data_IF_410117100859
#
_entry.id   IF_410117100859
#
_cell.length_a   1.000
_cell.length_b   1.000
_cell.length_c   1.000
_cell.angle_alpha   90.00
_cell.angle_beta   90.00
_cell.angle_gamma   90.00
#
_symmetry.space_group_name_H-M   'P 1'
#
loop_
_entity.id
_entity.type
_entity.pdbx_description
1 polymer ?
#
# COMPACT_ATOMS: atom_id res chain seq x y z
N UNK A 1 13.62 11.21 13.12
CA UNK A 1 11.90 10.59 12.83
C UNK A 1 12.24 11.70 11.94
N UNK A 2 11.73 11.50 10.83
CA UNK A 2 11.28 12.34 9.70
C UNK A 2 9.43 13.01 10.03
N UNK A 3 8.77 13.82 9.74
CA UNK A 3 7.90 14.28 10.01
C UNK A 3 7.19 13.68 9.49
N UNK A 4 5.78 12.57 9.88
CA UNK A 4 5.30 12.31 9.02
C UNK A 4 4.07 12.70 8.63
N UNK A 5 3.67 12.45 7.21
CA UNK A 5 2.23 13.22 6.87
C UNK A 5 1.33 13.98 7.71
N UNK A 6 0.62 14.56 8.47
CA UNK A 6 -0.10 15.31 9.53
C UNK A 6 -1.59 13.81 9.34
N UNK A 7 -1.71 13.44 10.29
CA UNK A 7 -2.80 12.59 10.78
C UNK A 7 -2.88 11.09 9.83
N UNK A 8 -1.55 10.90 9.79
CA UNK A 8 -0.83 9.42 8.83
C UNK A 8 -1.79 8.04 9.48
N UNK A 9 -1.52 8.03 10.79
CA UNK A 9 -2.48 7.38 11.75
C UNK A 9 -4.38 7.08 11.71
N UNK A 10 -4.88 8.52 12.02
CA UNK A 10 -6.05 8.39 11.22
C UNK A 10 -6.48 7.87 9.85
N UNK A 11 -5.31 8.30 8.61
CA UNK A 11 -6.04 8.17 7.58
C UNK A 11 -5.49 7.12 6.80
N UNK A 12 -5.00 6.41 7.44
CA UNK A 12 -5.06 4.62 6.85
C UNK A 12 -6.07 3.69 7.45
N UNK A 13 -6.49 3.90 8.71
CA UNK A 13 -7.10 3.47 8.83
C UNK A 13 -9.00 3.58 8.67
N UNK A 14 -8.92 4.57 8.31
CA UNK A 14 -10.05 5.57 7.92
C UNK A 14 -10.21 5.21 6.57
N UNK A 15 -9.44 4.79 5.32
CA UNK A 15 -9.20 4.69 4.09
C UNK A 15 -9.48 3.29 3.91
N UNK A 16 -9.26 2.49 4.91
CA UNK A 16 -9.54 1.24 4.78
C UNK A 16 -11.22 0.61 5.28
N UNK A 17 -11.66 1.93 6.24
CA UNK A 17 -13.04 1.78 6.50
C UNK A 17 -14.20 1.82 5.39
N UNK A 18 -13.51 3.13 4.61
CA UNK A 18 -14.37 3.64 3.34
C UNK A 18 -14.42 2.79 2.51
N UNK A 19 -13.14 2.04 1.93
CA UNK A 19 -12.82 1.74 1.15
C UNK A 19 -13.72 0.20 1.38
N UNK A 20 -13.58 -0.45 2.71
CA UNK A 20 -14.58 -1.87 2.82
C UNK A 20 -15.98 -1.33 2.77
N UNK A 21 -16.35 0.05 3.29
CA UNK A 21 -17.92 0.24 3.53
C UNK A 21 -18.53 0.12 1.19
N UNK A 22 -17.71 0.68 1.10
CA UNK A 22 -18.07 0.89 -0.71
C UNK A 22 -18.01 -0.32 -1.53
N UNK A 23 -16.97 -1.00 -0.79
CA UNK A 23 -16.88 -2.83 -1.64
C UNK A 23 -18.06 -3.63 -1.11
N UNK A 24 -18.14 -3.44 0.31
CA UNK A 24 -19.45 -4.19 0.68
C UNK A 24 -20.97 -3.79 -0.02
N UNK A 25 -20.84 -2.44 0.03
CA UNK A 25 -22.08 -2.27 -0.74
C UNK A 25 -22.16 -2.50 -1.92
N UNK A 26 -21.25 -2.26 -2.41
CA UNK A 26 -20.93 -2.94 -4.13
C UNK A 26 -21.66 -4.27 -3.94
N UNK A 27 -20.93 -5.29 -3.36
CA UNK A 27 -20.83 -6.58 -3.55
C UNK A 27 -22.09 -6.79 -3.22
N UNK A 28 -22.86 -6.67 -1.83
CA UNK A 28 -24.24 -7.29 -1.30
C UNK A 28 -25.22 -6.49 -1.83
N UNK A 29 -24.98 -5.05 -2.28
CA UNK A 29 -26.41 -4.36 -2.21
C UNK A 29 -26.31 -3.96 -3.72
N UNK A 30 -25.78 -3.15 -4.34
CA UNK A 30 -26.08 -2.78 -6.01
C UNK A 30 -25.72 -3.78 -7.00
N UNK A 31 -24.22 -5.02 -6.54
CA UNK A 31 -23.81 -5.92 -7.46
C UNK A 31 -23.61 -5.23 -8.87
N UNK A 32 -23.48 -3.69 -9.27
CA UNK A 32 -23.36 -2.92 -10.37
C UNK A 32 -22.59 -3.99 -11.23
N UNK A 33 -21.63 -4.69 -11.27
CA UNK A 33 -20.74 -5.57 -11.90
C UNK A 33 -20.60 -7.26 -11.94
N UNK A 34 -21.72 -7.41 -11.66
CA UNK A 34 -21.81 -9.10 -10.75
C UNK A 34 -21.94 -9.89 -12.34
N UNK A 35 -22.21 -9.55 -13.14
CA UNK A 35 -22.31 -10.09 -14.90
C UNK A 35 -20.40 -10.43 -15.03
N UNK A 36 -19.08 -9.72 -14.93
CA UNK A 36 -17.91 -9.83 -14.50
C UNK A 36 -17.59 -10.71 -14.00
N UNK A 37 -18.41 -11.49 -13.05
CA UNK A 37 -17.92 -12.61 -12.40
C UNK A 37 -17.82 -14.14 -13.46
N UNK A 38 -19.19 -13.77 -13.93
CA UNK A 38 -19.27 -14.95 -14.94
C UNK A 38 -18.03 -15.57 -16.09
N UNK A 39 -17.29 -14.43 -16.70
CA UNK A 39 -16.21 -14.30 -17.59
C UNK A 39 -14.96 -14.56 -16.75
N UNK A 40 -14.55 -14.28 -15.43
CA UNK A 40 -13.77 -14.51 -15.23
C UNK A 40 -13.59 -16.14 -13.88
N UNK A 41 -13.14 -17.04 -14.24
CA UNK A 41 -13.36 -18.84 -13.11
C UNK A 41 -12.73 -18.36 -11.68
N UNK A 42 -13.41 -18.77 -11.02
CA UNK A 42 -13.32 -18.52 -9.78
C UNK A 42 -12.00 -18.68 -9.12
N UNK A 43 -11.38 -20.20 -9.45
CA UNK A 43 -10.12 -20.29 -8.72
C UNK A 43 -9.43 -18.99 -9.39
N UNK A 44 -9.21 -18.97 -10.38
CA UNK A 44 -8.36 -17.64 -10.62
C UNK A 44 -8.35 -16.29 -9.85
N UNK A 45 -10.00 -15.82 -9.94
CA UNK A 45 -9.78 -14.67 -8.99
C UNK A 45 -9.31 -15.04 -7.25
N UNK A 46 -9.71 -16.22 -6.75
CA UNK A 46 -9.18 -16.69 -5.48
C UNK A 46 -7.52 -16.73 -5.80
N UNK A 47 -6.93 -17.15 -6.39
CA UNK A 47 -5.33 -17.29 -6.67
C UNK A 47 -4.89 -15.69 -6.86
N UNK A 48 -5.29 -15.21 -7.46
CA UNK A 48 -4.81 -13.54 -7.91
C UNK A 48 -5.17 -13.04 -6.14
N UNK A 49 -6.03 -13.00 -5.35
CA UNK A 49 -6.60 -12.42 -4.26
C UNK A 49 -5.33 -13.55 -3.12
N UNK A 50 -5.20 -14.52 -2.69
CA UNK A 50 -4.72 -15.00 -2.20
C UNK A 50 -2.77 -14.32 -2.93
N UNK A 51 -2.68 -14.46 -3.28
CA UNK A 51 -0.90 -13.72 -4.05
C UNK A 51 -1.20 -12.45 -3.18
N UNK A 52 -1.79 -11.49 -3.60
CA UNK A 52 -2.09 -9.65 -3.41
C UNK A 52 -2.15 -10.23 -1.78
N UNK A 53 -2.74 -11.08 -1.13
CA UNK A 53 -3.16 -10.82 0.38
C UNK A 53 -1.96 -10.73 0.92
N UNK A 54 -1.09 -12.31 0.80
CA UNK A 54 -0.32 -12.87 1.02
C UNK A 54 0.95 -11.63 1.09
N UNK A 55 1.15 -11.17 -0.38
CA UNK A 55 2.28 -9.96 -0.56
C UNK A 55 1.68 -9.05 0.26
N UNK A 56 0.61 -8.59 0.57
CA UNK A 56 0.04 -7.08 1.51
C UNK A 56 0.67 -7.58 2.89
N UNK A 57 0.26 -8.94 3.43
CA UNK A 57 0.76 -8.82 4.75
C UNK A 57 1.74 -9.06 5.25
N UNK A 58 2.92 -9.29 4.16
CA UNK A 58 4.50 -9.64 4.38
C UNK A 58 4.98 -8.09 4.12
N UNK A 59 4.34 -7.29 3.38
CA UNK A 59 5.06 -5.98 2.87
C UNK A 59 4.55 -4.89 3.88
N UNK A 60 3.76 -5.42 4.65
CA UNK A 60 2.68 -4.20 5.94
C UNK A 60 3.33 -4.88 7.32
N UNK A 61 3.81 -6.54 7.41
CA UNK A 61 4.08 -6.69 8.92
C UNK A 61 5.68 -6.48 8.84
N UNK A 62 6.55 -6.63 7.87
CA UNK A 62 7.52 -6.24 7.68
C UNK A 62 8.62 -4.49 7.45
N UNK A 63 7.41 -3.85 7.24
CA UNK A 63 7.62 -2.62 7.29
C UNK A 63 7.02 -2.09 8.54
N UNK A 64 6.18 -2.64 9.47
CA UNK A 64 6.02 -2.39 10.49
C UNK A 64 7.06 -2.43 11.59
N UNK A 65 7.40 -3.86 11.27
CA UNK A 65 8.81 -4.17 12.25
C UNK A 65 9.78 -3.12 11.96
N UNK A 66 9.72 -2.47 10.51
CA UNK A 66 11.00 -2.18 10.72
C UNK A 66 11.00 -0.79 10.53
N UNK A 67 9.96 -0.27 11.17
CA UNK A 67 9.73 1.41 11.14
C UNK A 67 9.46 1.15 13.28
N UNK A 68 8.84 -0.02 13.61
CA UNK A 68 8.11 0.57 15.02
C UNK A 68 8.86 -0.79 15.51
N UNK A 69 9.79 -1.50 15.32
CA UNK A 69 10.70 -2.59 15.96
C UNK A 69 11.61 -1.95 16.90
N UNK A 70 11.95 -2.43 18.30
CA UNK A 70 12.76 -2.31 19.45
C UNK A 70 14.47 -1.90 18.41
N UNK A 71 15.15 -2.78 17.52
CA UNK A 71 16.17 -2.46 17.17
C UNK A 71 16.47 -0.80 16.23
N UNK A 72 15.19 -0.32 15.93
CA UNK A 72 14.86 1.00 15.18
C UNK A 72 15.29 2.27 16.18
N UNK A 73 15.27 2.40 17.64
CA UNK A 73 15.35 3.52 18.43
C UNK A 73 16.37 4.44 17.95
N UNK A 74 16.12 4.91 17.01
CA UNK A 74 18.10 6.13 16.37
C UNK A 74 17.55 6.16 15.23
N UNK A 75 18.44 7.70 14.68
CA UNK A 75 18.42 8.45 13.95
C UNK A 75 19.01 8.16 12.54
N UNK A 76 18.55 6.63 12.13
CA UNK A 76 19.57 6.52 10.63
C UNK A 76 18.17 5.95 10.00
N UNK A 77 18.52 5.81 8.64
CA UNK A 77 17.48 5.67 7.49
C UNK A 77 17.90 4.79 7.31
N UNK A 78 16.08 4.05 7.29
CA UNK A 78 15.93 2.86 6.92
C UNK A 78 16.31 2.57 5.41
N UNK A 79 16.77 1.30 5.11
CA UNK A 79 17.17 1.30 3.79
C UNK A 79 17.63 -0.20 3.31
N UNK A 80 17.16 -1.15 4.01
CA UNK A 80 17.24 -2.37 4.24
C UNK A 80 16.02 -2.88 3.95
N UNK A 81 16.26 -4.72 4.68
CA UNK A 81 14.58 -5.32 4.17
C UNK A 81 14.27 -5.37 2.95
N UNK A 82 12.42 -4.97 3.58
CA UNK A 82 12.02 -4.67 2.42
C UNK A 82 11.78 -3.10 1.98
N UNK A 83 12.35 -2.44 2.24
CA UNK A 83 12.81 -0.84 2.28
C UNK A 83 14.18 -1.02 1.37
N UNK A 84 14.99 -1.98 0.78
CA UNK A 84 15.60 -2.08 -0.36
C UNK A 84 14.91 -2.65 -1.57
N UNK A 85 13.74 -2.66 -1.83
CA UNK A 85 13.18 -2.97 -2.65
C UNK A 85 12.06 -1.90 -3.20
N UNK A 86 11.12 -1.42 -2.41
CA UNK A 86 10.83 -0.27 -2.49
C UNK A 86 10.38 0.47 -1.10
N UNK A 87 10.25 2.02 -1.24
CA UNK A 87 10.77 3.43 -0.38
C UNK A 87 9.34 3.30 0.12
N UNK A 88 8.38 2.47 -0.17
CA UNK A 88 6.83 3.00 0.51
C UNK A 88 6.08 1.54 0.94
N UNK A 89 6.53 0.52 1.30
CA UNK A 89 6.17 -0.72 1.32
C UNK A 89 4.67 -0.54 2.46
N UNK A 90 4.76 0.01 3.24
CA UNK A 90 3.18 0.24 3.95
C UNK A 90 2.43 0.61 3.40
N UNK A 91 2.44 1.87 2.97
CA UNK A 91 0.95 1.78 1.55
C UNK A 91 1.02 1.24 0.49
N UNK A 92 1.75 0.32 0.36
CA UNK A 92 1.90 -0.25 -1.28
C UNK A 92 1.29 -1.05 -0.61
N UNK A 93 1.52 -1.78 0.87
CA UNK A 93 0.51 -3.22 1.02
C UNK A 93 -0.84 -2.88 1.77
N UNK A 94 -1.21 -1.60 1.78
CA UNK A 94 -2.52 -1.47 1.55
C UNK A 94 -3.29 -1.28 0.34
N UNK A 95 -2.65 -1.14 -0.71
CA UNK A 95 -3.17 -0.81 -2.05
C UNK A 95 -3.21 -2.29 -2.93
N UNK A 96 -2.32 -3.30 -2.06
CA UNK A 96 -2.47 -4.63 -3.33
C UNK A 96 -3.55 -5.52 -1.95
N UNK A 97 -3.79 -5.05 -0.60
CA UNK A 97 -4.82 -5.62 -0.07
C UNK A 97 -6.20 -5.24 -0.59
N UNK A 98 -6.31 -3.99 -1.16
CA UNK A 98 -7.79 -3.29 -1.86
C UNK A 98 -7.39 -4.50 -3.21
N UNK A 99 -6.49 -4.20 -4.02
CA UNK A 99 -6.95 -4.81 -4.73
C UNK A 99 -7.33 -6.19 -4.94
N UNK A 100 -6.63 -7.12 -4.15
CA UNK A 100 -7.05 -8.08 -3.89
C UNK A 100 -8.56 -8.77 -3.69
N UNK A 101 -9.40 -7.38 -2.53
CA UNK A 101 -10.91 -7.56 -2.40
C UNK A 101 -11.86 -7.18 -3.97
N UNK A 102 -11.28 -6.08 -4.64
CA UNK A 102 -11.26 -6.02 -6.18
C UNK A 102 -11.21 -7.49 -6.89
N UNK A 103 -10.36 -7.55 -7.31
CA UNK A 103 -10.02 -9.24 -7.65
C UNK A 103 -11.10 -10.27 -7.49
N UNK A 104 -11.07 -10.67 -6.39
CA UNK A 104 -11.91 -11.83 -5.83
C UNK A 104 -13.52 -11.60 -5.63
N UNK A 105 -14.16 -10.23 -5.88
CA UNK A 105 -15.13 -9.68 -5.19
C UNK A 105 -16.09 -9.36 -7.54
N UNK A 106 -15.08 -8.92 -8.41
CA UNK A 106 -15.26 -8.17 -9.45
C UNK A 106 -15.73 -7.06 -9.46
N UNK A 107 -14.91 -6.51 -8.27
CA UNK A 107 -16.13 -5.25 -7.65
C UNK A 107 -15.71 -3.83 -8.52
N UNK A 108 -15.84 -3.15 -9.54
CA UNK A 108 -15.48 -2.18 -9.97
C UNK A 108 -15.73 -0.96 -9.14
N UNK A 109 -16.61 -0.47 -8.70
CA UNK A 109 -16.81 0.22 -8.03
C UNK A 109 -15.96 0.88 -6.93
N UNK A 110 -15.18 -0.31 -6.76
CA UNK A 110 -14.11 -0.10 -5.39
C UNK A 110 -12.98 0.26 -5.80
N UNK A 111 -12.56 -0.09 -7.46
CA UNK A 111 -11.61 1.22 -7.82
C UNK A 111 -11.76 2.47 -7.91
N UNK A 112 -12.92 3.33 -7.72
CA UNK A 112 -13.01 4.35 -7.14
C UNK A 112 -11.89 5.01 -6.57
N UNK A 113 -12.71 4.63 -4.86
CA UNK A 113 -11.64 4.68 -3.77
C UNK A 113 -10.36 4.05 -3.84
N UNK A 114 -9.64 3.22 -4.52
CA UNK A 114 -8.76 2.55 -4.86
C UNK A 114 -7.61 3.84 -5.52
N UNK A 115 -8.50 3.91 -6.83
CA UNK A 115 -7.62 5.14 -7.16
C UNK A 115 -7.21 6.73 -6.69
N UNK A 116 -8.18 6.66 -5.37
CA UNK A 116 -8.17 8.20 -5.08
C UNK A 116 -7.37 7.90 -3.42
N UNK A 117 -7.33 6.56 -3.44
CA UNK A 117 -6.13 6.04 -2.09
C UNK A 117 -4.64 6.25 -3.18
N UNK A 118 -4.66 5.35 -4.15
CA UNK A 118 -3.18 5.71 -4.78
C UNK A 118 -2.42 6.77 -4.76
N UNK A 119 -3.24 7.75 -5.71
CA UNK A 119 -3.30 9.07 -5.41
C UNK A 119 -2.59 9.69 -4.15
N UNK A 120 -3.91 9.55 -3.14
CA UNK A 120 -3.42 10.09 -1.85
C UNK A 120 -2.10 9.44 -0.91
N UNK A 121 -1.97 8.34 -0.87
CA UNK A 121 -0.91 7.47 -0.54
C UNK A 121 1.06 8.33 -1.33
N UNK A 122 0.13 8.14 -2.74
CA UNK A 122 1.51 8.55 -3.34
C UNK A 122 2.00 10.47 -2.80
N UNK A 123 1.00 11.60 -2.63
CA UNK A 123 1.31 12.87 -2.00
C UNK A 123 1.78 12.41 -0.71
N UNK A 124 1.21 11.63 0.31
CA UNK A 124 1.58 12.01 1.45
C UNK A 124 3.33 10.80 1.62
N UNK A 125 3.04 9.84 0.41
CA UNK A 125 4.78 9.56 0.56
C UNK A 125 5.76 10.19 -0.04
N UNK A 126 5.34 11.42 -1.31
CA UNK A 126 6.29 12.43 -1.13
C UNK A 126 6.32 13.66 -0.56
N UNK A 127 5.59 13.83 0.57
CA UNK A 127 5.69 14.78 1.58
C UNK A 127 6.93 13.75 2.47
N UNK A 128 6.74 12.85 2.92
CA UNK A 128 7.71 12.07 3.63
C UNK A 128 9.16 12.11 3.32
N UNK A 129 9.04 11.91 1.77
CA UNK A 129 10.07 12.24 0.95
C UNK A 129 11.48 13.27 1.05
N UNK A 130 10.15 14.64 0.76
CA UNK A 130 10.88 15.83 1.32
C UNK A 130 11.77 16.00 2.41
N UNK A 131 11.09 15.18 3.71
CA UNK A 131 11.22 15.24 4.86
C UNK A 131 12.60 14.43 5.29
N UNK A 132 12.62 13.47 4.65
CA UNK A 132 13.79 12.67 4.88
C UNK A 132 14.76 13.17 4.04
N UNK A 133 14.46 13.61 3.03
CA UNK A 133 16.09 14.08 2.32
C UNK A 133 16.80 15.67 2.93
N UNK A 134 15.24 16.47 3.58
CA UNK A 134 16.15 17.10 4.52
C UNK A 134 16.99 17.33 5.96
N UNK A 135 16.61 15.90 5.95
CA UNK A 135 17.21 15.09 7.27
C UNK A 135 18.54 14.71 6.94
N UNK A 136 18.61 13.48 6.34
CA UNK A 136 19.36 12.65 5.66
C UNK A 136 20.31 13.15 4.30
N UNK A 137 19.55 14.41 3.58
CA UNK A 137 20.21 15.06 2.93
C UNK A 137 21.08 13.71 1.63
N UNK A 138 22.49 14.48 1.70
CA UNK A 138 23.23 13.53 0.19
C UNK A 138 22.78 11.82 0.71
N UNK A 139 22.51 11.39 1.64
CA UNK A 139 22.46 9.80 2.22
C UNK A 139 21.16 9.20 1.25
N UNK A 140 19.60 9.70 1.49
CA UNK A 140 18.54 9.98 0.94
C UNK A 140 18.58 9.79 -0.34
N UNK A 141 19.16 11.31 -0.91
CA UNK A 141 19.25 11.39 -2.42
C UNK A 141 19.99 10.33 -3.10
N UNK A 142 20.93 9.26 -2.96
CA UNK A 142 21.50 8.18 -2.80
C UNK A 142 20.84 6.90 -3.17
N UNK A 143 20.14 6.92 -1.80
CA UNK A 143 19.35 5.84 -1.69
C UNK A 143 17.62 5.51 -2.45
N UNK A 144 17.46 6.73 -2.80
CA UNK A 144 16.55 7.16 -3.81
C UNK A 144 16.27 6.86 -5.38
N UNK A 145 17.50 7.26 -5.72
CA UNK A 145 18.30 6.87 -6.90
C UNK A 145 18.29 5.10 -7.07
N UNK A 146 18.49 4.69 -6.25
CA UNK A 146 18.55 3.37 -6.40
C UNK A 146 17.30 2.30 -5.99
N UNK A 147 16.26 2.67 -5.21
CA UNK A 147 14.90 2.25 -4.79
C UNK A 147 14.11 2.69 -5.71
N UNK A 148 12.87 2.38 -6.01
CA UNK A 148 12.18 2.92 -6.87
C UNK A 148 11.23 3.44 -5.34
N UNK A 149 9.82 4.55 -5.81
CA UNK A 149 8.73 4.86 -4.84
C UNK A 149 7.96 3.37 -4.94
N UNK A 150 7.59 2.53 -5.98
CA UNK A 150 6.08 1.79 -5.59
C UNK A 150 6.64 0.38 -6.10
N UNK A 151 7.46 0.42 -7.50
CA UNK A 151 7.15 -0.91 -8.51
C UNK A 151 8.58 -1.54 -8.13
N UNK A 152 9.02 -2.67 -7.60
CA UNK A 152 9.38 -3.32 -7.14
C UNK A 152 10.67 -3.53 -8.37
N UNK A 153 12.20 -3.06 -8.60
CA UNK A 153 13.02 -3.37 -9.73
C UNK A 153 13.43 -5.37 -9.50
N UNK A 154 13.22 -5.71 -10.17
CA UNK A 154 13.63 -7.09 -10.31
C UNK A 154 14.89 -7.34 -10.39
N UNK A 155 16.43 -7.32 -10.08
CA UNK A 155 17.55 -7.34 -10.78
C UNK A 155 17.57 -8.78 -11.24
#
# INVERSE_FOLDING_TARGET
MGKEFPHTDQILPLSALLFFAVWILDFFVFRLFSELTSFVPVVLRIVMFLGLEVSAVMLGFYSHEALFGKKNVGSSLITDGVFAHVRHPLYLSFLLAYLGFIFVSMSLLSLVPWFCYAVLFDRMAGYEEEDLERIFGQEYVEYERRVPKWIPRVR
#
